data_IF_885808085473
#
_entry.id   IF_885808085473
#
_cell.length_a   1.000
_cell.length_b   1.000
_cell.length_c   1.000
_cell.angle_alpha   90.00
_cell.angle_beta   90.00
_cell.angle_gamma   90.00
#
_symmetry.space_group_name_H-M   'P 1'
#
loop_
_entity.id
_entity.type
_entity.pdbx_description
1 polymer ?
#
# COMPACT_ATOMS: atom_id res chain seq x y z
N UNK A 1 -11.27 39.12 5.88
CA UNK A 1 -12.09 38.15 5.43
C UNK A 1 -11.30 37.18 4.51
N UNK A 2 -10.63 37.10 3.96
CA UNK A 2 -9.78 36.19 3.31
C UNK A 2 -8.95 35.57 3.78
N UNK A 3 -8.11 35.85 5.38
CA UNK A 3 -7.32 35.65 5.97
C UNK A 3 -8.26 33.98 6.71
N UNK A 4 -9.45 34.35 6.76
CA UNK A 4 -9.82 33.29 7.41
C UNK A 4 -9.72 31.68 6.50
N UNK A 5 -9.97 32.48 5.45
CA UNK A 5 -10.09 30.87 4.54
C UNK A 5 -8.92 30.51 3.81
N UNK A 6 -7.75 31.41 4.14
CA UNK A 6 -6.57 30.80 3.88
C UNK A 6 -5.78 29.61 5.26
N UNK A 7 -6.45 30.52 6.32
CA UNK A 7 -6.04 29.48 7.33
C UNK A 7 -6.97 28.09 7.17
N UNK A 8 -7.99 27.90 6.65
CA UNK A 8 -8.70 26.59 6.44
C UNK A 8 -7.68 26.07 5.51
N UNK A 9 -7.54 26.78 4.51
CA UNK A 9 -6.63 25.74 3.58
C UNK A 9 -5.31 25.33 3.83
N UNK A 10 -4.64 26.42 5.04
CA UNK A 10 -3.58 25.84 5.18
C UNK A 10 -3.58 24.50 5.98
N UNK A 11 -4.75 24.13 7.24
CA UNK A 11 -5.43 23.22 7.88
C UNK A 11 -5.40 21.98 6.80
N UNK A 12 -5.90 22.09 5.49
CA UNK A 12 -6.27 20.99 5.08
C UNK A 12 -5.16 20.63 4.60
N UNK A 13 -4.12 21.53 3.49
CA UNK A 13 -2.99 21.51 3.14
C UNK A 13 -2.27 20.52 4.13
N UNK A 14 -2.30 20.74 5.44
CA UNK A 14 -1.42 19.81 6.22
C UNK A 14 -2.44 18.22 6.85
N UNK A 15 -3.35 18.57 6.63
CA UNK A 15 -3.83 17.20 6.61
C UNK A 15 -3.64 16.55 4.97
N UNK A 16 -3.85 17.05 3.91
CA UNK A 16 -3.56 15.91 3.03
C UNK A 16 -2.06 15.40 2.80
N UNK A 17 -1.14 16.34 3.48
CA UNK A 17 0.44 15.98 3.51
C UNK A 17 0.24 15.00 4.88
N UNK A 18 -0.40 14.88 5.30
CA UNK A 18 0.17 13.72 6.65
C UNK A 18 -0.70 12.34 6.02
N UNK A 19 -2.19 12.63 5.45
CA UNK A 19 -2.65 11.32 4.64
C UNK A 19 -1.54 10.92 4.06
N UNK A 20 -0.96 11.83 2.89
CA UNK A 20 -0.17 11.42 1.74
C UNK A 20 1.30 10.66 2.57
N UNK A 21 1.76 11.07 3.47
CA UNK A 21 2.58 10.01 4.14
C UNK A 21 2.32 8.97 4.76
N UNK A 22 1.21 9.09 5.25
CA UNK A 22 0.74 7.99 5.21
C UNK A 22 0.11 6.58 5.09
N UNK A 23 -0.26 6.81 3.71
CA UNK A 23 -0.40 5.90 2.65
C UNK A 23 1.36 5.37 1.81
N UNK A 24 2.40 6.66 1.87
CA UNK A 24 3.21 5.79 1.28
C UNK A 24 4.12 5.20 2.37
N UNK A 25 4.05 5.61 3.69
CA UNK A 25 4.84 4.87 4.76
C UNK A 25 4.54 3.39 4.76
N UNK A 26 3.04 3.05 4.31
CA UNK A 26 1.87 1.81 4.19
C UNK A 26 2.66 0.67 2.99
N UNK A 27 2.64 1.70 1.90
CA UNK A 27 3.50 1.09 0.25
C UNK A 27 4.84 0.73 0.60
N UNK A 28 5.76 1.57 1.49
CA UNK A 28 7.22 0.83 1.74
C UNK A 28 7.16 -0.28 2.64
N UNK A 29 5.91 -1.03 3.45
CA UNK A 29 5.83 -1.76 4.46
C UNK A 29 5.42 -2.77 3.37
N UNK A 30 4.10 -2.80 3.01
CA UNK A 30 3.94 -4.14 1.92
C UNK A 30 4.78 -4.21 0.62
N UNK A 31 5.45 -3.07 0.12
CA UNK A 31 6.64 -3.42 -0.60
C UNK A 31 7.85 -4.41 -0.33
N UNK A 32 8.13 -4.46 1.06
CA UNK A 32 9.46 -5.28 1.57
C UNK A 32 8.22 -6.31 1.94
N UNK A 33 7.24 -6.42 2.46
CA UNK A 33 6.78 -7.90 2.74
C UNK A 33 6.21 -8.43 1.46
N UNK A 34 5.87 -7.81 0.40
CA UNK A 34 5.62 -8.48 -0.65
C UNK A 34 6.94 -9.05 -1.64
N UNK A 35 8.04 -8.58 -1.22
CA UNK A 35 9.48 -9.61 -1.93
C UNK A 35 9.91 -10.68 -0.88
N UNK A 36 9.25 -10.89 0.57
CA UNK A 36 9.26 -11.75 1.41
C UNK A 36 7.96 -13.08 0.70
N UNK A 37 7.06 -12.86 0.33
CA UNK A 37 5.61 -13.36 0.03
C UNK A 37 5.67 -13.97 -1.55
N UNK A 38 6.65 -13.63 -1.91
CA UNK A 38 6.76 -13.76 -3.33
C UNK A 38 8.13 -14.72 -3.76
N UNK A 39 9.09 -13.92 -3.08
CA UNK A 39 10.44 -14.46 -3.47
C UNK A 39 11.17 -15.70 -2.77
N UNK A 40 10.24 -16.12 -1.39
CA UNK A 40 10.48 -17.09 -0.21
C UNK A 40 9.60 -18.46 -0.67
N UNK A 41 8.67 -17.89 -1.25
CA UNK A 41 7.63 -19.57 -1.71
C UNK A 41 8.27 -19.63 -3.06
N UNK A 42 9.08 -18.79 -4.07
CA UNK A 42 9.23 -18.95 -5.65
C UNK A 42 10.97 -19.53 -5.36
N UNK A 43 11.52 -19.83 -3.87
CA UNK A 43 12.76 -20.08 -3.67
C UNK A 43 13.07 -21.40 -3.45
N UNK A 44 11.46 -21.62 -2.35
CA UNK A 44 11.25 -23.07 -1.95
C UNK A 44 10.83 -23.55 -2.60
N UNK A 45 10.34 -23.24 -3.90
CA UNK A 45 9.41 -24.58 -4.76
C UNK A 45 10.94 -24.51 -5.86
N UNK A 46 12.00 -23.82 -6.31
CA UNK A 46 13.17 -24.13 -6.45
C UNK A 46 13.97 -24.95 -5.95
N UNK A 47 14.13 -25.22 -4.68
CA UNK A 47 14.85 -25.88 -3.87
C UNK A 47 14.16 -27.14 -3.69
N UNK A 48 13.00 -26.62 -3.78
CA UNK A 48 12.33 -28.57 -3.83
C UNK A 48 12.39 -29.02 -4.82
N UNK A 49 11.70 -28.53 -5.80
CA UNK A 49 12.13 -28.95 -7.19
C UNK A 49 13.46 -29.46 -7.38
N UNK A 50 14.44 -28.61 -7.25
CA UNK A 50 16.18 -29.38 -7.35
C UNK A 50 16.31 -30.71 -6.45
N UNK A 51 15.43 -30.86 -5.70
CA UNK A 51 16.14 -31.81 -4.52
C UNK A 51 15.94 -33.55 -4.98
N UNK A 52 14.56 -33.36 -5.45
CA UNK A 52 13.87 -34.16 -6.64
C UNK A 52 15.37 -35.33 -7.62
N UNK A 53 15.88 -34.54 -8.12
CA UNK A 53 16.95 -34.86 -8.54
C UNK A 53 17.95 -35.20 -7.53
N UNK A 54 18.60 -34.86 -6.62
CA UNK A 54 19.10 -35.02 -5.72
C UNK A 54 19.26 -36.61 -5.07
N UNK A 55 20.54 -37.12 -4.88
CA UNK A 55 20.71 -39.36 -4.81
C UNK A 55 19.87 -38.79 -3.15
N UNK A 56 19.76 -39.77 -3.45
CA UNK A 56 18.91 -40.06 -1.91
C UNK A 56 19.94 -40.89 -0.70
N UNK A 57 20.18 -39.61 -0.21
CA UNK A 57 21.51 -40.27 1.15
C UNK A 57 21.51 -38.56 1.81
N UNK A 58 21.20 -37.24 1.61
CA UNK A 58 21.71 -36.19 2.33
C UNK A 58 20.53 -35.81 3.06
N UNK A 59 20.73 -36.54 4.39
CA UNK A 59 20.36 -35.84 5.69
C UNK A 59 20.38 -34.39 6.43
N UNK A 60 19.65 -33.66 6.18
CA UNK A 60 20.31 -32.20 7.03
C UNK A 60 19.53 -31.87 8.13
N UNK A 61 19.99 -31.20 9.15
CA UNK A 61 19.47 -31.13 10.75
C UNK A 61 18.98 -32.48 11.30
N UNK A 62 19.47 -33.81 10.44
CA UNK A 62 18.67 -34.79 11.50
C UNK A 62 17.25 -35.15 10.40
N UNK A 63 16.63 -34.32 9.84
CA UNK A 63 15.49 -34.53 9.23
C UNK A 63 15.95 -34.96 7.54
N UNK A 64 15.08 -35.61 7.32
CA UNK A 64 15.01 -36.58 5.89
C UNK A 64 14.63 -35.20 4.64
N UNK A 65 15.38 -35.74 3.53
CA UNK A 65 15.04 -34.49 2.76
C UNK A 65 14.08 -34.52 2.14
N UNK A 66 13.16 -35.76 2.16
CA UNK A 66 11.54 -35.72 1.63
C UNK A 66 10.73 -34.42 2.55
N UNK A 67 11.13 -35.15 3.91
CA UNK A 67 10.46 -34.21 4.66
C UNK A 67 10.20 -32.61 4.68
N UNK A 68 11.69 -32.37 4.75
CA UNK A 68 12.16 -31.15 4.03
C UNK A 68 11.78 -30.28 2.93
N UNK A 69 11.06 -31.35 2.23
CA UNK A 69 10.39 -30.97 0.30
C UNK A 69 9.18 -30.49 1.03
N UNK A 70 8.50 -31.36 1.80
CA UNK A 70 7.21 -30.99 2.03
C UNK A 70 6.75 -29.78 2.98
N UNK A 71 7.60 -29.65 3.76
CA UNK A 71 7.65 -28.54 4.75
C UNK A 71 7.49 -27.27 3.74
N UNK A 72 8.77 -27.37 3.31
CA UNK A 72 8.88 -26.28 1.90
C UNK A 72 7.80 -26.03 1.16
N UNK A 73 7.64 -26.72 0.52
CA UNK A 73 6.07 -26.78 -0.49
C UNK A 73 5.16 -26.39 0.30
N UNK A 74 4.76 -26.81 1.37
CA UNK A 74 3.38 -26.20 1.84
C UNK A 74 3.61 -24.94 3.09
N UNK A 75 4.72 -24.32 3.15
CA UNK A 75 4.96 -22.89 3.91
C UNK A 75 4.98 -21.93 2.45
N UNK A 76 5.78 -22.45 1.01
CA UNK A 76 5.37 -21.81 0.17
C UNK A 76 3.88 -22.06 -0.08
N UNK A 77 3.25 -22.75 -0.57
CA UNK A 77 1.64 -23.20 -0.91
C UNK A 77 1.23 -21.53 0.00
N UNK A 78 0.90 -22.19 1.59
CA UNK A 78 0.43 -20.66 2.57
C UNK A 78 0.94 -19.23 2.37
N UNK A 79 2.67 -19.30 1.88
CA UNK A 79 3.03 -17.92 1.50
C UNK A 79 2.36 -17.37 0.43
N UNK A 80 1.70 -17.81 -0.59
CA UNK A 80 1.28 -17.74 -1.96
C UNK A 80 -0.15 -17.23 -2.07
N UNK A 81 -1.08 -18.47 -1.34
CA UNK A 81 -2.53 -18.22 -0.78
C UNK A 81 -3.14 -17.18 0.31
N UNK A 82 -1.64 -16.80 0.86
CA UNK A 82 -1.60 -15.53 1.67
C UNK A 82 -1.73 -14.25 0.93
N UNK A 83 -0.40 -14.35 -0.11
CA UNK A 83 -0.44 -12.73 -0.39
C UNK A 83 -1.44 -12.89 -2.28
N UNK A 84 -1.64 -13.52 -2.57
CA UNK A 84 -3.17 -14.21 -3.10
C UNK A 84 -4.66 -13.17 -2.48
N UNK A 85 -4.83 -13.98 -1.51
CA UNK A 85 -5.85 -13.70 -0.70
C UNK A 85 -5.94 -12.41 0.23
N UNK A 86 -4.73 -11.93 0.14
CA UNK A 86 -5.13 -10.48 0.76
C UNK A 86 -4.62 -9.49 -0.19
N UNK A 87 -4.75 -10.25 -1.95
CA UNK A 87 -5.01 -8.82 -2.69
C UNK A 87 -4.27 -7.67 -2.69
N UNK A 88 -3.15 -7.79 -1.83
CA UNK A 88 -1.97 -7.00 -2.34
C UNK A 88 -1.46 -6.05 -3.37
N UNK A 89 -1.31 -7.09 -3.81
CA UNK A 89 -1.08 -5.81 -5.34
C UNK A 89 -2.73 -4.91 -5.25
N UNK A 90 -3.80 -5.32 -5.27
CA UNK A 90 -4.76 -4.02 -5.18
C UNK A 90 -4.82 -3.08 -4.10
N UNK A 91 -4.23 -3.75 -3.00
CA UNK A 91 -4.41 -2.52 -2.03
C UNK A 91 -3.04 -1.82 -2.07
N UNK A 92 -2.04 -2.35 -3.23
CA UNK A 92 -0.65 -1.13 -3.38
C UNK A 92 -1.22 -0.42 -4.43
N UNK A 93 -2.13 -0.88 -5.23
CA UNK A 93 -2.43 -0.01 -6.46
C UNK A 93 -3.33 0.78 -6.07
N UNK A 94 -4.22 1.23 -4.79
CA UNK A 94 -5.33 2.06 -4.46
C UNK A 94 -4.51 2.94 -3.33
N UNK A 95 -2.99 2.52 -2.29
CA UNK A 95 -2.06 3.77 -1.73
C UNK A 95 -1.16 3.87 -2.69
N UNK A 96 -1.16 4.20 -4.05
CA UNK A 96 -0.51 4.38 -5.16
C UNK A 96 -1.35 5.80 -5.65
N UNK A 97 -2.25 5.27 -5.65
CA UNK A 97 -3.50 5.89 -6.38
C UNK A 97 -4.39 7.43 -5.24
N UNK A 98 -4.00 6.93 -3.88
CA UNK A 98 -4.74 7.64 -2.25
C UNK A 98 -3.31 8.94 -2.61
N UNK A 99 -1.97 8.41 -2.58
CA UNK A 99 -0.99 9.36 -2.14
C UNK A 99 -0.54 10.25 -3.46
N UNK A 100 -0.80 9.84 -4.76
CA UNK A 100 -1.11 10.86 -5.93
C UNK A 100 -2.08 11.73 -5.41
N UNK A 101 -3.27 11.77 -5.03
CA UNK A 101 -4.43 12.28 -5.04
C UNK A 101 -4.19 13.40 -3.86
N UNK A 102 -3.77 13.15 -2.98
CA UNK A 102 -3.51 13.86 -1.23
C UNK A 102 -2.70 14.65 -2.16
N UNK A 103 -1.15 14.08 -2.40
CA UNK A 103 -0.20 15.16 -2.82
C UNK A 103 -0.89 16.23 -3.98
N UNK A 104 -1.74 16.07 -4.70
CA UNK A 104 -2.80 16.83 -5.75
C UNK A 104 -3.17 17.86 -5.06
N UNK A 105 -3.99 17.53 -4.06
CA UNK A 105 -4.89 18.35 -3.33
C UNK A 105 -4.45 19.31 -2.45
N UNK A 106 -2.79 18.73 -1.98
CA UNK A 106 -2.18 19.53 -1.20
C UNK A 106 -1.47 20.49 -1.98
N UNK A 107 -1.28 20.69 -2.91
CA UNK A 107 -0.63 21.24 -3.76
C UNK A 107 -1.59 22.60 -4.00
N UNK A 108 -2.69 22.57 -4.37
CA UNK A 108 -3.80 23.34 -4.56
C UNK A 108 -4.26 24.05 -3.23
N UNK A 109 -4.44 22.88 -2.15
CA UNK A 109 -4.58 24.08 -0.85
C UNK A 109 -3.55 24.77 -0.59
N UNK A 110 -2.22 24.55 -0.82
CA UNK A 110 -1.24 25.58 -0.50
C UNK A 110 -1.13 26.73 -1.11
N UNK A 111 -1.88 26.36 -2.71
CA UNK A 111 -1.79 27.77 -3.33
C UNK A 111 -2.54 28.66 -2.83
N UNK A 112 -4.22 27.89 -2.35
CA UNK A 112 -5.07 29.13 -1.94
C UNK A 112 -4.97 29.22 -0.75
N UNK A 113 -3.64 29.07 0.39
CA UNK A 113 -3.50 28.97 1.64
C UNK A 113 -2.53 30.30 1.53
N UNK A 114 -1.46 30.94 0.33
CA UNK A 114 -0.75 31.34 -0.14
C UNK A 114 -0.93 32.67 -0.60
N UNK A 115 -1.78 33.09 -1.80
CA UNK A 115 -2.16 33.32 -2.89
C UNK A 115 -3.68 33.72 -2.29
N UNK A 116 -3.67 35.28 -2.24
CA UNK A 116 -5.12 35.84 -2.23
C UNK A 116 -5.66 35.97 -3.56
N UNK A 117 -6.66 35.27 -3.16
CA UNK A 117 -7.74 34.74 -4.82
C UNK A 117 -9.14 35.42 -4.59
N UNK A 118 -9.09 36.77 -6.02
CA UNK A 118 -10.54 36.84 -5.39
C UNK A 118 -12.01 35.51 -5.37
N UNK A 119 -12.01 34.64 -6.21
CA UNK A 119 -12.77 33.35 -5.86
C UNK A 119 -12.32 32.62 -4.58
N UNK A 120 -11.62 32.74 -3.83
CA UNK A 120 -11.38 31.81 -3.25
C UNK A 120 -12.18 30.93 -1.95
N UNK A 121 -13.30 31.13 -1.43
CA UNK A 121 -14.78 30.41 -1.45
C UNK A 121 -15.09 29.40 -2.59
N UNK A 122 -15.28 29.89 -3.50
CA UNK A 122 -15.77 29.00 -4.50
C UNK A 122 -14.63 27.92 -5.00
N UNK A 123 -13.58 28.64 -5.21
CA UNK A 123 -12.21 27.26 -5.07
C UNK A 123 -11.93 26.34 -3.81
N UNK A 124 -11.85 26.86 -2.60
CA UNK A 124 -12.04 26.05 -1.23
C UNK A 124 -13.31 25.40 -1.50
N UNK A 125 -14.61 25.61 -2.22
CA UNK A 125 -15.57 24.51 -1.89
C UNK A 125 -15.74 23.56 -2.73
N UNK A 126 -15.03 23.73 -3.78
CA UNK A 126 -14.40 23.00 -5.05
C UNK A 126 -13.75 22.01 -4.52
N UNK A 127 -12.29 22.13 -3.97
CA UNK A 127 -11.51 21.58 -3.20
C UNK A 127 -11.96 20.29 -1.94
N UNK A 128 -13.06 21.11 -1.16
CA UNK A 128 -13.39 20.27 -0.10
C UNK A 128 -14.34 19.49 -0.39
N UNK A 129 -15.26 19.59 -1.58
CA UNK A 129 -16.21 18.57 -2.55
C UNK A 129 -14.97 17.68 -2.86
N UNK A 130 -14.28 17.70 -3.63
CA UNK A 130 -12.98 16.88 -4.25
C UNK A 130 -12.46 15.47 -2.83
N UNK A 131 -12.21 16.05 -1.89
CA UNK A 131 -11.57 15.58 -0.36
C UNK A 131 -12.60 14.89 0.24
N UNK A 132 -13.79 15.09 -0.02
CA UNK A 132 -15.17 14.80 0.63
C UNK A 132 -15.69 13.53 -0.54
N UNK A 133 -15.37 13.52 -1.61
CA UNK A 133 -15.38 12.43 -2.63
C UNK A 133 -14.30 11.81 -1.95
N UNK A 134 -13.18 11.87 -2.26
CA UNK A 134 -11.95 10.60 -2.03
C UNK A 134 -12.29 10.42 -0.83
N UNK A 135 -12.60 10.79 0.95
CA UNK A 135 -12.68 9.60 1.61
C UNK A 135 -14.08 9.30 1.79
N UNK A 136 -14.90 9.24 0.82
CA UNK A 136 -15.83 8.30 0.67
C UNK A 136 -15.81 7.26 -0.35
N UNK A 137 -14.85 7.25 -1.24
CA UNK A 137 -14.34 6.64 -2.23
C UNK A 137 -13.08 5.17 -1.43
N UNK A 138 -12.28 5.85 -0.50
CA UNK A 138 -11.27 5.30 0.27
C UNK A 138 -12.15 4.45 1.77
N UNK A 139 -12.96 4.92 2.31
CA UNK A 139 -13.88 4.34 3.10
C UNK A 139 -14.43 2.86 2.42
N UNK A 140 -14.90 2.71 1.17
CA UNK A 140 -15.61 2.18 0.53
C UNK A 140 -14.54 1.00 -0.34
N UNK A 141 -13.10 1.28 -0.50
CA UNK A 141 -12.31 0.08 -0.32
C UNK A 141 -12.09 -0.33 0.36
N UNK A 142 -11.46 0.20 1.87
CA UNK A 142 -11.26 -0.32 3.35
C UNK A 142 -11.91 -1.71 4.03
N UNK A 143 -12.89 -1.24 3.51
CA UNK A 143 -14.51 -2.37 3.98
C UNK A 143 -15.05 -2.86 2.82
N UNK A 144 -14.64 -3.65 1.88
CA UNK A 144 -15.48 -4.84 0.97
C UNK A 144 -16.36 -5.22 1.72
N UNK A 145 -17.53 -5.30 1.49
CA UNK A 145 -18.79 -6.05 2.06
C UNK A 145 -18.54 -7.58 1.90
#
# INVERSE_FOLDING_TARGET
MTDKYQDIAAERQAECCERAAFFDSELRFFSKTNWITLLVPSLLGVVAGSSLFAESGSSWLYVDATTWIGIGTLLAAILTAIHKGLDCDAHQAECRRLVQVYRGLEVRYRTLAQIETPSIIDQLLALESELGELRQSQTATINPQ
#
